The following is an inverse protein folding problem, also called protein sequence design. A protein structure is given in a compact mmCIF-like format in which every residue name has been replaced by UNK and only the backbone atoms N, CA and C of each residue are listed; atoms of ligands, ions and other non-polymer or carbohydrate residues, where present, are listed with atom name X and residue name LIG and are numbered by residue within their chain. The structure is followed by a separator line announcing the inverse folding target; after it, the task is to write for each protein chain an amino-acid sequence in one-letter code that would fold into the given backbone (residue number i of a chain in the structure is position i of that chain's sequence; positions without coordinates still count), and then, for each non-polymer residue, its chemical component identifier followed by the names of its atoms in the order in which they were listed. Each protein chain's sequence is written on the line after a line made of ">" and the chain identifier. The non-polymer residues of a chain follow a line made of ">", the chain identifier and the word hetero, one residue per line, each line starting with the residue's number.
data_IF_264208821035
#
_entry.id   IF_264208821035
#
_cell.length_a   1.000
_cell.length_b   1.000
_cell.length_c   1.000
_cell.angle_alpha   90.00
_cell.angle_beta   90.00
_cell.angle_gamma   90.00
#
_symmetry.space_group_name_H-M   'P 1'
#
loop_
_entity.id
_entity.type
_entity.pdbx_description
1 polymer ?
#
# COMPACT_ATOMS: atom_id res chain seq x y z
N UNK A 1 -13.45 1.33 -4.15
CA UNK A 1 -12.99 3.16 -4.25
C UNK A 1 -14.11 3.69 -2.80
N UNK A 2 -14.12 4.66 -1.68
CA UNK A 2 -15.02 5.22 -1.08
C UNK A 2 -14.19 6.51 -0.87
N UNK A 3 -15.50 7.47 -1.80
CA UNK A 3 -15.12 8.76 -1.18
C UNK A 3 -16.28 9.66 -0.55
N UNK A 4 -15.55 10.54 0.73
CA UNK A 4 -16.76 11.02 1.57
C UNK A 4 -15.79 12.70 1.63
N UNK A 5 -17.30 13.58 1.55
CA UNK A 5 -16.91 14.83 1.73
C UNK A 5 -16.91 15.31 3.08
N UNK A 6 -16.19 15.64 3.99
CA UNK A 6 -16.19 16.18 5.65
C UNK A 6 -17.10 17.48 5.70
N UNK A 7 -16.75 18.44 4.75
CA UNK A 7 -16.95 19.61 4.89
C UNK A 7 -17.53 20.48 3.87
N UNK A 8 -18.76 19.72 2.85
CA UNK A 8 -18.99 20.32 1.74
C UNK A 8 -20.60 20.53 2.10
N UNK A 9 -20.76 22.19 1.37
CA UNK A 9 -22.04 22.49 1.22
C UNK A 9 -22.72 22.39 0.16
N UNK A 10 -23.57 21.15 0.00
CA UNK A 10 -23.72 20.48 -1.41
C UNK A 10 -23.48 19.71 -1.91
N UNK A 11 -23.94 19.54 -3.49
CA UNK A 11 -23.15 18.75 -4.31
C UNK A 11 -21.78 19.03 -5.27
N UNK A 12 -20.92 18.26 -4.84
CA UNK A 12 -19.84 18.93 -6.10
C UNK A 12 -19.26 17.99 -6.77
N UNK A 13 -18.71 18.09 -7.85
CA UNK A 13 -18.36 17.02 -9.34
C UNK A 13 -16.87 17.02 -8.59
N UNK A 14 -16.29 15.31 -8.48
CA UNK A 14 -14.88 15.30 -8.62
C UNK A 14 -14.77 14.52 -9.93
N UNK A 15 -13.60 14.09 -10.46
CA UNK A 15 -12.81 13.74 -11.54
C UNK A 15 -12.53 12.58 -10.63
N UNK A 16 -12.14 11.48 -11.00
CA UNK A 16 -11.74 10.55 -10.47
C UNK A 16 -10.89 9.44 -11.81
N UNK A 17 -9.72 9.54 -11.48
CA UNK A 17 -8.97 8.47 -12.91
C UNK A 17 -8.31 7.66 -12.15
N UNK A 18 -8.46 6.82 -12.56
CA UNK A 18 -7.78 5.44 -12.02
C UNK A 18 -6.68 4.75 -13.05
N UNK A 19 -5.46 4.45 -13.19
CA UNK A 19 -4.40 4.45 -14.28
C UNK A 19 -3.65 2.71 -13.36
N UNK A 20 -3.35 2.14 -14.24
CA UNK A 20 -3.39 0.68 -14.13
C UNK A 20 -1.77 0.18 -14.60
N UNK A 21 -1.02 -0.47 -13.82
CA UNK A 21 0.44 -0.88 -13.85
C UNK A 21 1.60 0.40 -13.73
N UNK A 22 1.61 1.57 -12.26
CA UNK A 22 1.86 2.62 -12.47
C UNK A 22 3.52 2.17 -12.14
N UNK A 23 3.96 1.47 -11.50
CA UNK A 23 5.31 1.00 -11.43
C UNK A 23 6.35 0.89 -12.49
N UNK A 24 6.29 0.38 -13.70
CA UNK A 24 6.76 -0.16 -14.41
C UNK A 24 6.74 1.03 -15.84
N UNK A 25 5.70 2.31 -15.92
CA UNK A 25 5.93 3.09 -16.64
C UNK A 25 5.03 3.86 -16.40
N UNK A 26 5.63 5.25 -16.53
CA UNK A 26 4.35 6.58 -16.31
C UNK A 26 3.88 6.79 -17.76
N UNK A 27 3.92 5.90 -18.65
CA UNK A 27 3.10 6.52 -19.90
C UNK A 27 2.42 5.72 -20.27
N UNK A 28 2.42 4.53 -19.29
CA UNK A 28 1.57 3.04 -19.70
C UNK A 28 1.97 2.33 -21.14
N UNK A 29 3.05 2.34 -21.52
CA UNK A 29 3.43 1.58 -22.49
C UNK A 29 4.36 0.39 -22.28
N UNK A 30 4.38 0.44 -21.00
CA UNK A 30 4.81 -1.48 -20.32
C UNK A 30 3.80 -2.17 -19.98
N UNK A 31 2.68 -1.25 -19.17
CA UNK A 31 1.38 -1.66 -18.97
C UNK A 31 1.13 -3.19 -19.19
N UNK A 32 1.35 -4.13 -18.20
CA UNK A 32 0.34 -5.64 -18.04
C UNK A 32 -0.70 -5.92 -18.26
N UNK A 33 -1.89 -4.66 -17.82
CA UNK A 33 -3.29 -4.78 -17.68
C UNK A 33 -3.88 -3.76 -18.40
N UNK A 34 -5.11 -3.37 -18.86
CA UNK A 34 -6.04 -3.03 -19.52
C UNK A 34 -7.14 -2.56 -19.17
N UNK A 35 -8.30 -1.32 -18.71
CA UNK A 35 -9.18 -1.44 -18.50
C UNK A 35 -10.10 -2.02 -20.00
N UNK A 36 -11.32 -2.23 -19.31
CA UNK A 36 -12.53 -2.91 -21.13
C UNK A 36 -13.72 -2.31 -20.14
N UNK A 37 -13.83 -1.31 -21.39
CA UNK A 37 -15.21 -0.01 -20.73
C UNK A 37 -15.57 -0.17 -22.79
N UNK A 38 -17.10 -0.73 -22.42
CA UNK A 38 -17.88 -0.69 -24.03
C UNK A 38 -17.49 -0.80 -24.33
N UNK A 39 -16.48 -2.61 -24.14
CA UNK A 39 -15.52 -3.15 -25.32
C UNK A 39 -13.98 -2.45 -26.17
N UNK A 40 -13.97 -0.90 -25.06
CA UNK A 40 -12.59 -0.60 -25.76
C UNK A 40 -11.42 -0.99 -24.69
N UNK A 41 -10.58 -1.16 -25.12
CA UNK A 41 -9.32 -1.09 -24.21
C UNK A 41 -8.70 0.16 -23.75
N UNK A 42 -8.48 0.58 -22.60
CA UNK A 42 -7.82 1.79 -22.12
C UNK A 42 -6.78 2.00 -20.85
N UNK A 43 -6.06 2.47 -21.28
CA UNK A 43 -5.14 2.77 -20.34
C UNK A 43 -5.08 3.01 -18.83
N UNK A 44 -6.38 3.88 -19.11
CA UNK A 44 -6.84 4.61 -17.51
C UNK A 44 -8.23 4.87 -18.08
N UNK A 45 -9.20 4.43 -16.51
CA UNK A 45 -10.15 4.97 -16.22
C UNK A 45 -10.85 6.18 -16.20
N UNK A 46 -11.50 7.23 -16.59
CA UNK A 46 -12.24 8.38 -15.87
C UNK A 46 -13.57 7.98 -15.96
N UNK A 47 -13.98 9.39 -14.64
CA UNK A 47 -15.35 9.34 -14.53
C UNK A 47 -15.21 10.39 -13.29
N UNK A 48 -16.20 11.11 -13.87
CA UNK A 48 -16.92 12.31 -13.05
C UNK A 48 -18.34 11.76 -12.42
N UNK A 49 -18.12 12.22 -10.80
CA UNK A 49 -18.91 11.75 -10.08
C UNK A 49 -19.63 13.33 -9.12
N UNK A 50 -20.92 13.07 -8.38
CA UNK A 50 -21.12 14.06 -7.39
C UNK A 50 -20.75 13.35 -6.27
N UNK A 51 -20.18 14.07 -4.92
CA UNK A 51 -20.11 13.99 -3.83
C UNK A 51 -20.53 15.00 -3.24
N UNK A 52 -21.38 14.55 -2.11
CA UNK A 52 -21.82 15.27 -1.09
C UNK A 52 -21.34 15.03 0.69
N UNK A 53 -21.54 15.42 1.57
CA UNK A 53 -21.02 15.43 2.96
C UNK A 53 -21.94 14.50 3.39
N UNK A 54 -20.63 13.62 4.05
CA UNK A 54 -21.32 12.17 4.59
C UNK A 54 -21.75 10.65 3.98
N UNK A 55 -21.80 11.20 2.68
CA UNK A 55 -22.24 9.93 1.96
C UNK A 55 -21.00 9.69 1.06
N UNK A 56 -20.90 7.99 0.69
CA UNK A 56 -19.89 7.16 0.24
C UNK A 56 -20.48 7.08 -1.33
N UNK A 57 -19.84 7.73 -2.16
CA UNK A 57 -19.71 6.94 -3.57
C UNK A 57 -18.93 5.69 -3.86
N UNK A 58 -19.05 5.26 -3.86
CA UNK A 58 -18.12 3.46 -4.76
C UNK A 58 -18.82 3.27 -6.17
N UNK A 59 -17.67 3.19 -6.78
CA UNK A 59 -17.92 2.66 -8.63
C UNK A 59 -17.91 1.21 -8.29
N UNK A 60 -19.10 0.69 -9.76
CA UNK A 60 -19.30 -0.47 -10.09
C UNK A 60 -17.98 -1.54 -10.32
N UNK A 61 -17.66 -2.54 -9.71
CA UNK A 61 -16.82 -3.20 -10.79
C UNK A 61 -15.91 -2.99 -11.90
N UNK A 62 -15.28 -2.35 -11.81
CA UNK A 62 -14.72 -1.89 -13.56
C UNK A 62 -13.77 -3.33 -14.25
N UNK A 63 -14.42 -4.00 -15.57
CA UNK A 63 -12.96 -5.51 -15.76
C UNK A 63 -12.05 -4.39 -16.11
N UNK A 64 -10.78 -5.23 -15.81
CA UNK A 64 -9.56 -5.37 -15.82
C UNK A 64 -8.97 -6.98 -17.01
N UNK A 65 -8.35 -6.11 -18.24
CA UNK A 65 -7.76 -7.78 -18.71
C UNK A 65 -6.06 -7.56 -18.40
N UNK A 66 -5.55 -8.79 -17.84
CA UNK A 66 -4.07 -8.93 -18.19
C UNK A 66 -3.53 -9.47 -18.94
N UNK A 67 -2.81 -8.79 -19.50
CA UNK A 67 -1.83 -9.46 -21.00
C UNK A 67 -1.67 -10.71 -20.98
N UNK A 68 -1.69 -12.02 -21.58
CA UNK A 68 -0.89 -13.08 -21.81
C UNK A 68 0.05 -13.34 -21.42
N UNK A 69 1.08 -12.45 -22.40
CA UNK A 69 2.73 -12.51 -22.80
C UNK A 69 3.43 -11.54 -21.72
N UNK A 70 2.28 -11.90 -20.14
CA UNK A 70 3.69 -10.70 -19.45
C UNK A 70 5.34 -11.08 -18.92
N UNK A 71 5.89 -10.64 -19.02
CA UNK A 71 7.46 -11.26 -18.33
C UNK A 71 7.66 -11.01 -17.20
N UNK A 72 7.24 -9.88 -17.00
CA UNK A 72 7.64 -9.51 -15.30
C UNK A 72 6.61 -9.63 -14.69
N UNK A 73 6.75 -10.40 -13.50
CA UNK A 73 5.80 -11.11 -12.66
C UNK A 73 6.13 -10.91 -11.53
N UNK A 74 7.08 -10.59 -11.11
CA UNK A 74 7.66 -10.02 -9.72
C UNK A 74 7.36 -8.31 -9.28
N UNK A 75 7.47 -7.97 -10.00
CA UNK A 75 6.51 -6.61 -9.98
C UNK A 75 5.14 -6.42 -9.63
N UNK A 76 4.59 -6.24 -8.24
CA UNK A 76 3.09 -6.06 -7.89
C UNK A 76 2.75 -4.93 -9.25
N UNK A 77 1.59 -5.66 -9.96
CA UNK A 77 0.10 -4.85 -10.41
C UNK A 77 -0.07 -3.44 -10.02
N UNK A 78 0.12 -2.64 -9.95
CA UNK A 78 -0.37 -1.23 -9.38
C UNK A 78 -1.68 -0.51 -10.01
N UNK A 79 -2.44 -0.60 -8.78
CA UNK A 79 -3.27 0.74 -9.62
C UNK A 79 -3.31 1.90 -8.55
N UNK A 80 -2.96 3.39 -9.46
CA UNK A 80 -3.14 4.54 -8.43
C UNK A 80 -4.41 4.92 -9.26
N UNK A 81 -5.45 5.85 -8.14
CA UNK A 81 -6.27 6.59 -7.88
C UNK A 81 -5.64 7.76 -7.99
N UNK A 82 -6.27 8.94 -8.92
CA UNK A 82 -6.35 10.34 -8.60
C UNK A 82 -7.30 11.23 -8.91
N UNK A 83 -8.30 11.81 -8.30
CA UNK A 83 -9.06 12.40 -7.83
C UNK A 83 -8.60 13.76 -7.86
N UNK A 84 -9.83 14.76 -8.62
CA UNK A 84 -10.10 16.34 -8.23
C UNK A 84 -11.30 16.83 -8.46
N UNK A 85 -11.27 17.94 -7.27
CA UNK A 85 -12.19 18.77 -7.40
C UNK A 85 -12.79 19.10 -9.07
N UNK A 86 -13.77 19.16 -9.74
CA UNK A 86 -14.11 20.10 -10.95
C UNK A 86 -14.89 21.24 -10.59
N UNK A 87 -14.51 22.52 -11.26
CA UNK A 87 -15.37 23.63 -10.96
C UNK A 87 -14.52 24.50 -9.94
N UNK A 88 -13.48 24.51 -9.63
CA UNK A 88 -12.78 25.62 -9.25
C UNK A 88 -13.00 26.88 -9.77
N UNK A 89 -13.86 27.52 -8.52
CA UNK A 89 -13.91 29.58 -9.44
C UNK A 89 -12.36 30.10 -9.20
N UNK A 90 -12.18 30.90 -10.39
CA UNK A 90 -11.19 31.27 -10.53
C UNK A 90 -10.86 32.69 -9.67
N UNK A 91 -11.73 33.23 -8.86
CA UNK A 91 -11.81 33.88 -7.78
C UNK A 91 -11.58 33.42 -5.79
N UNK A 92 -11.22 34.26 -4.93
CA UNK A 92 -11.08 33.53 -3.90
C UNK A 92 -12.43 33.59 -3.49
N UNK A 93 -12.64 32.02 -2.84
CA UNK A 93 -14.05 32.34 -2.43
C UNK A 93 -13.60 31.15 -0.96
N UNK A 94 -14.24 31.97 -0.24
CA UNK A 94 -14.35 31.43 1.10
C UNK A 94 -15.10 30.48 1.30
N UNK A 95 -16.10 30.04 0.88
CA UNK A 95 -17.16 28.73 1.31
C UNK A 95 -16.51 27.39 0.05
N UNK A 96 -15.80 27.76 -0.80
CA UNK A 96 -15.47 26.54 -1.74
C UNK A 96 -14.84 25.18 -1.09
N UNK A 97 -15.44 24.48 -1.74
CA UNK A 97 -14.53 22.96 -0.68
C UNK A 97 -13.10 23.22 -1.58
N UNK A 98 -12.52 22.61 -0.93
CA UNK A 98 -10.53 22.04 -1.18
C UNK A 98 -10.01 21.09 -0.54
N UNK A 99 -9.67 20.16 -1.06
CA UNK A 99 -9.04 19.00 -1.34
C UNK A 99 -7.54 19.54 0.11
N UNK A 100 -8.15 18.19 1.29
CA UNK A 100 -7.11 18.63 2.45
C UNK A 100 -5.84 17.75 1.74
N UNK A 101 -5.81 16.38 1.76
CA UNK A 101 -4.90 15.26 1.52
C UNK A 101 -4.68 15.00 -0.03
N UNK A 102 -3.67 14.33 0.22
CA UNK A 102 -3.15 13.90 -1.26
C UNK A 102 -4.37 13.21 -2.07
N UNK A 103 -4.26 13.76 -3.36
CA UNK A 103 -5.16 13.74 -4.33
C UNK A 103 -4.99 12.37 -5.41
N UNK A 104 -3.92 11.55 -4.26
CA UNK A 104 -3.58 10.33 -5.48
C UNK A 104 -3.38 8.65 -3.86
N UNK A 105 -3.80 7.70 -4.39
CA UNK A 105 -3.83 6.73 -3.71
C UNK A 105 -3.72 5.37 -4.46
N UNK A 106 -2.76 4.63 -4.28
CA UNK A 106 -2.22 3.83 -4.84
C UNK A 106 -2.31 2.43 -4.07
N UNK A 107 -2.60 1.58 -4.95
CA UNK A 107 -2.99 -0.13 -4.21
C UNK A 107 -2.38 -0.98 -4.77
N UNK A 108 -1.49 -2.20 -4.82
CA UNK A 108 -0.86 -3.39 -5.36
C UNK A 108 -0.87 -4.42 -5.11
N UNK A 109 -1.65 -5.70 -6.73
CA UNK A 109 -1.87 -6.68 -6.36
C UNK A 109 -0.69 -7.56 -6.65
N UNK A 110 0.06 -8.56 -6.45
CA UNK A 110 0.81 -9.11 -6.17
C UNK A 110 0.39 -10.41 -7.67
N UNK A 111 1.31 -10.95 -8.28
CA UNK A 111 1.03 -12.06 -9.29
C UNK A 111 1.23 -13.09 -8.59
N UNK A 112 0.65 -14.24 -8.11
CA UNK A 112 0.66 -16.06 -7.71
C UNK A 112 1.40 -16.49 -8.79
N UNK A 113 2.88 -16.90 -8.06
CA UNK A 113 3.86 -17.76 -9.21
C UNK A 113 4.21 -18.50 -8.46
N UNK A 114 4.66 -20.01 -8.66
CA UNK A 114 5.30 -20.79 -7.39
C UNK A 114 4.46 -21.99 -7.02
N UNK A 115 3.17 -21.34 -6.93
CA UNK A 115 1.96 -22.01 -6.36
C UNK A 115 1.36 -23.52 -6.70
N UNK A 116 2.56 -24.42 -7.02
CA UNK A 116 2.24 -25.44 -7.63
C UNK A 116 1.34 -25.61 -8.99
N UNK A 117 0.44 -27.11 -9.12
CA UNK A 117 -0.59 -27.01 -9.91
C UNK A 117 -2.08 -26.67 -9.00
N UNK A 118 -2.37 -26.61 -8.45
CA UNK A 118 -3.60 -25.53 -7.74
C UNK A 118 -3.46 -24.22 -8.23
N UNK A 119 -2.63 -23.68 -7.92
CA UNK A 119 -2.67 -22.31 -8.39
C UNK A 119 -2.89 -21.51 -7.09
N UNK A 120 -2.52 -22.18 -6.25
CA UNK A 120 -2.98 -20.86 -4.61
C UNK A 120 -2.02 -21.00 -4.20
N UNK A 121 -1.33 -19.77 -3.47
CA UNK A 121 0.17 -19.94 -3.01
C UNK A 121 -0.41 -20.23 -1.37
N UNK A 122 0.02 -21.55 -0.65
CA UNK A 122 -0.30 -22.03 0.52
C UNK A 122 1.03 -21.69 1.57
N UNK A 123 1.60 -20.46 2.13
CA UNK A 123 2.81 -19.96 2.93
C UNK A 123 2.75 -20.30 4.18
N UNK A 124 4.01 -20.89 4.96
CA UNK A 124 4.69 -21.17 6.19
C UNK A 124 5.23 -20.37 6.83
N UNK A 125 5.04 -18.98 6.86
CA UNK A 125 5.69 -18.35 7.75
C UNK A 125 5.99 -18.45 8.91
N UNK A 126 6.64 -18.21 9.59
CA UNK A 126 7.85 -18.00 10.94
C UNK A 126 8.35 -17.19 11.23
N UNK A 127 8.46 -16.41 12.17
CA UNK A 127 8.97 -15.46 12.88
C UNK A 127 9.33 -15.74 14.29
N UNK A 128 10.64 -16.06 14.47
CA UNK A 128 12.20 -15.61 15.62
C UNK A 128 12.51 -13.90 15.98
N UNK A 129 12.04 -13.78 17.23
CA UNK A 129 12.99 -12.83 17.32
C UNK A 129 13.63 -12.83 18.66
N UNK A 130 15.07 -12.13 18.77
CA UNK A 130 16.13 -11.99 19.63
C UNK A 130 16.15 -11.01 19.88
N UNK A 131 17.11 -10.12 21.48
CA UNK A 131 17.40 -9.30 21.87
C UNK A 131 19.30 -9.82 21.74
N UNK A 132 20.12 -8.47 20.77
CA UNK A 132 22.18 -9.20 20.78
C UNK A 132 22.19 -7.72 21.85
N UNK A 133 23.14 -8.06 22.03
CA UNK A 133 24.63 -7.25 21.94
C UNK A 133 25.36 -7.36 20.41
N UNK A 134 26.63 -6.55 20.68
CA UNK A 134 27.69 -6.64 19.24
C UNK A 134 28.42 -8.24 19.49
N UNK A 135 27.89 -8.93 20.48
CA UNK A 135 29.11 -10.33 20.92
C UNK A 135 28.23 -11.84 21.45
N UNK A 136 26.79 -11.30 21.50
CA UNK A 136 26.58 -12.65 22.00
C UNK A 136 24.91 -12.15 22.10
N UNK A 137 23.55 -13.00 21.57
CA UNK A 137 22.04 -13.13 22.48
C UNK A 137 22.33 -12.85 23.64
N UNK A 138 21.08 -12.14 23.76
CA UNK A 138 20.75 -11.57 25.16
C UNK A 138 19.53 -12.30 25.59
N UNK A 139 19.43 -12.74 26.79
CA UNK A 139 18.18 -13.22 27.65
C UNK A 139 17.39 -12.51 28.14
N UNK A 140 17.87 -11.36 28.53
CA UNK A 140 16.97 -10.36 29.05
C UNK A 140 17.94 -8.87 28.88
N UNK A 141 16.79 -7.64 29.40
CA UNK A 141 17.23 -6.55 29.35
C UNK A 141 17.63 -5.72 30.63
N UNK A 142 18.73 -5.70 30.87
CA UNK A 142 19.29 -5.35 32.68
C UNK A 142 19.19 -3.55 32.55
N UNK A 143 18.57 -2.87 33.16
CA UNK A 143 18.55 -1.36 33.49
C UNK A 143 19.68 -0.86 34.21
N UNK A 144 20.23 -0.06 33.42
CA UNK A 144 21.42 1.06 33.64
C UNK A 144 22.59 0.07 32.92
N UNK A 145 22.36 -1.44 32.64
CA UNK A 145 23.81 -1.90 32.05
C UNK A 145 23.85 -2.01 31.09
N UNK A 146 22.25 -1.65 29.81
CA UNK A 146 22.71 -2.38 28.34
C UNK A 146 22.02 -0.70 27.93
N UNK A 147 22.96 0.08 27.49
CA UNK A 147 22.79 1.00 27.03
C UNK A 147 22.19 1.73 25.49
N UNK A 148 22.36 0.21 25.00
CA UNK A 148 21.88 -0.24 23.36
C UNK A 148 21.39 -2.00 23.10
N UNK A 149 20.96 -1.95 22.22
CA UNK A 149 20.50 -3.47 22.02
C UNK A 149 20.16 -3.81 20.43
N UNK A 150 20.40 -4.63 20.00
CA UNK A 150 19.81 -5.28 18.54
C UNK A 150 18.74 -5.83 19.23
N UNK A 151 17.37 -5.49 18.04
CA UNK A 151 16.54 -6.46 17.83
C UNK A 151 16.68 -7.21 16.29
N UNK A 152 17.21 -8.07 16.67
CA UNK A 152 16.83 -9.51 15.01
C UNK A 152 16.17 -10.17 14.50
N UNK A 153 14.98 -10.01 13.78
CA UNK A 153 13.87 -10.69 13.18
C UNK A 153 14.53 -11.43 12.25
N UNK A 154 14.22 -12.96 12.74
CA UNK A 154 14.37 -14.16 11.88
C UNK A 154 13.46 -14.39 11.09
N UNK A 155 12.78 -14.09 9.69
CA UNK A 155 12.10 -15.17 9.19
C UNK A 155 12.21 -15.78 8.80
N UNK A 156 10.95 -17.34 7.96
CA UNK A 156 11.41 -18.24 7.12
C UNK A 156 10.16 -19.21 7.07
N UNK A 157 10.35 -18.95 5.41
CA UNK A 157 9.07 -19.70 4.82
C UNK A 157 9.30 -20.97 4.65
N UNK A 158 8.94 -22.16 5.03
CA UNK A 158 8.73 -23.20 4.97
C UNK A 158 7.82 -24.01 4.02
N UNK A 159 7.01 -23.13 3.36
CA UNK A 159 6.04 -23.24 2.52
C UNK A 159 6.04 -22.82 1.03
N UNK A 160 5.09 -22.22 0.54
CA UNK A 160 4.90 -21.72 -1.08
C UNK A 160 5.17 -20.65 -1.21
N UNK A 161 5.49 -19.18 -1.79
CA UNK A 161 5.98 -18.12 -2.30
C UNK A 161 4.98 -16.92 -1.35
N UNK A 162 5.22 -16.65 -0.34
CA UNK A 162 4.44 -15.84 0.60
C UNK A 162 4.78 -13.68 -0.15
N UNK A 163 3.41 -13.75 -1.02
CA UNK A 163 3.16 -12.34 -1.85
C UNK A 163 2.76 -11.07 -0.85
N UNK A 164 3.55 -10.23 -0.91
CA UNK A 164 3.60 -8.79 -0.49
C UNK A 164 3.13 -9.40 1.43
N UNK A 165 4.15 -9.74 1.81
CA UNK A 165 4.77 -10.37 3.32
C UNK A 165 5.36 -9.09 3.69
N UNK A 166 4.47 -8.54 5.09
CA UNK A 166 4.93 -7.16 5.75
C UNK A 166 4.81 -8.05 6.96
N UNK A 167 6.32 -7.29 8.10
CA UNK A 167 6.64 -7.26 9.33
C UNK A 167 5.65 -6.17 9.93
N UNK A 168 4.59 -6.41 11.18
CA UNK A 168 4.09 -5.22 11.83
C UNK A 168 4.79 -5.89 13.21
N UNK A 169 5.89 -5.03 13.83
CA UNK A 169 6.39 -4.77 15.29
C UNK A 169 6.12 -3.78 15.87
N UNK A 170 5.38 -3.65 17.26
CA UNK A 170 5.17 -2.93 18.41
C UNK A 170 6.01 -3.26 19.92
N UNK A 171 6.41 -1.97 19.87
CA UNK A 171 7.55 -1.93 21.05
C UNK A 171 7.22 -1.28 21.98
N UNK A 172 7.09 -1.36 23.72
CA UNK A 172 6.16 -0.85 24.30
C UNK A 172 7.42 -1.14 25.64
N UNK A 173 7.72 0.23 26.72
CA UNK A 173 7.30 1.42 26.50
C UNK A 173 8.44 1.85 24.71
N UNK A 174 7.98 2.84 24.34
CA UNK A 174 8.86 3.66 23.05
C UNK A 174 10.25 3.46 23.69
N UNK A 175 10.67 2.83 23.06
CA UNK A 175 12.32 2.74 23.11
C UNK A 175 13.00 3.85 22.13
N UNK A 176 13.90 4.90 22.56
CA UNK A 176 14.60 4.97 21.48
C UNK A 176 16.16 4.49 20.58
N UNK A 177 15.18 4.35 19.30
CA UNK A 177 15.43 3.52 18.07
C UNK A 177 15.91 4.84 17.27
N UNK A 178 17.45 3.84 16.31
CA UNK A 178 17.80 3.75 15.30
C UNK A 178 17.79 2.96 14.13
N UNK A 179 17.45 3.14 13.02
CA UNK A 179 17.18 1.86 12.00
C UNK A 179 17.60 2.03 10.85
N UNK A 180 18.52 0.85 10.11
CA UNK A 180 19.17 1.27 9.19
C UNK A 180 18.27 0.58 7.60
N UNK A 181 17.21 -0.01 7.60
CA UNK A 181 16.29 -0.42 6.63
C UNK A 181 15.39 -0.47 6.56
N UNK A 182 14.24 0.55 7.89
CA UNK A 182 12.80 0.45 8.05
C UNK A 182 11.87 1.67 6.99
N UNK A 183 10.78 0.95 6.70
CA UNK A 183 10.35 2.00 5.21
C UNK A 183 9.12 2.91 6.07
N UNK A 184 8.63 2.38 7.08
CA UNK A 184 7.43 3.84 7.65
C UNK A 184 7.88 3.24 9.37
N UNK A 185 7.51 3.94 10.24
CA UNK A 185 7.21 3.60 11.53
C UNK A 185 6.53 4.61 12.48
N UNK A 186 4.97 4.26 13.10
CA UNK A 186 4.31 5.08 13.85
C UNK A 186 4.91 5.18 15.64
N UNK A 187 4.83 6.12 16.17
CA UNK A 187 5.41 6.28 17.38
C UNK A 187 4.10 7.23 18.12
N UNK A 188 3.62 6.54 19.03
CA UNK A 188 2.31 7.23 20.16
C UNK A 188 3.35 7.24 21.76
N UNK A 189 2.61 7.80 22.53
CA UNK A 189 2.95 8.11 23.73
C UNK A 189 3.34 6.60 24.82
N UNK A 190 2.80 5.76 24.43
CA UNK A 190 3.09 4.14 24.89
C UNK A 190 3.45 3.25 24.21
N UNK A 191 3.68 3.30 22.81
CA UNK A 191 4.21 2.50 22.05
C UNK A 191 5.34 2.97 20.23
N UNK A 192 5.75 2.22 19.76
CA UNK A 192 6.39 2.20 18.50
C UNK A 192 6.23 1.08 17.89
N UNK A 193 5.77 1.47 17.09
CA UNK A 193 4.77 0.39 15.72
C UNK A 193 6.09 0.64 14.19
N UNK A 194 6.50 -0.45 14.05
CA UNK A 194 7.54 -0.60 12.44
C UNK A 194 6.80 -1.80 11.30
N UNK A 195 6.42 -0.64 10.34
CA UNK A 195 6.11 -2.18 9.31
C UNK A 195 7.01 -1.57 8.09
N UNK A 196 7.60 -3.09 8.19
CA UNK A 196 8.38 -3.88 7.48
C UNK A 196 7.89 -4.53 5.99
N UNK A 197 8.48 -3.57 5.04
CA UNK A 197 7.94 -4.68 3.50
C UNK A 197 9.25 -6.04 3.66
N UNK A 198 9.00 -7.15 3.29
CA UNK A 198 9.81 -7.91 3.42
C UNK A 198 9.92 -8.62 2.01
N UNK A 199 9.52 -7.55 1.07
CA UNK A 199 9.76 -8.13 -0.47
C UNK A 199 8.20 -8.98 -0.97
N UNK A 200 8.45 -8.88 -2.68
CA UNK A 200 7.52 -9.96 -2.89
C UNK A 200 8.45 -10.95 -4.07
N UNK A 201 8.45 -11.92 -3.91
CA UNK A 201 7.89 -12.84 -2.69
C UNK A 201 9.35 -12.99 -1.29
N UNK A 202 8.88 -13.33 -0.68
CA UNK A 202 9.54 -14.64 1.00
C UNK A 202 9.27 -15.78 0.40
N UNK A 203 10.58 -16.29 -0.38
CA UNK A 203 11.13 -17.68 -0.21
C UNK A 203 11.61 -19.17 0.21
#
# INVERSE_FOLDING_TARGET
>A
MILRGQYLNGLHTVEVKIDIDTLLGSDGSMSRGQFIVNNEKLKSFRKETLIERDKRFCEKPIQVMIKKDIRDKLTPLEFTLNYQLLNRLPQFCSNCPHLIDTSTISETIPFETGCGDDGVCVSDVTMSLFLANKTSKLGSLIEGFHSSVYLIIALNNAGENAHAAKITLTVEPPLKTSFESITFYETNDTSLTLNLDVGNFLG
#
